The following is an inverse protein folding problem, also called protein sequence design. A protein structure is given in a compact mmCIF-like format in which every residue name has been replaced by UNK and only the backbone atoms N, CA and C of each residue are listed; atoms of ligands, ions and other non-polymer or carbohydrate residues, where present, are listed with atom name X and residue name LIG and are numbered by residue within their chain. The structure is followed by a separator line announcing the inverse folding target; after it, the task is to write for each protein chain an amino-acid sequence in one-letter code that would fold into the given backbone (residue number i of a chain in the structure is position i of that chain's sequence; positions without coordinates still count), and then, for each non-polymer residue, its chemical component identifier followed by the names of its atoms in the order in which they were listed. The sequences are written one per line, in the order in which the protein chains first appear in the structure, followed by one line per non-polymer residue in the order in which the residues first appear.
data_IF_985789287963
#
_entry.id   IF_985789287963
#
_cell.length_a   1.000
_cell.length_b   1.000
_cell.length_c   1.000
_cell.angle_alpha   90.00
_cell.angle_beta   90.00
_cell.angle_gamma   90.00
#
_symmetry.space_group_name_H-M   'P 1'
#
loop_
_entity.id
_entity.type
_entity.pdbx_description
1 polymer ?
#
# COMPACT_ATOMS: atom_id res chain seq x y z
N UNK A 1 13.93 -11.57 9.32
CA UNK A 1 14.61 -11.06 8.38
C UNK A 1 14.65 -9.65 9.13
N UNK A 2 16.04 -9.27 9.31
CA UNK A 2 16.16 -8.10 9.20
C UNK A 2 15.88 -6.98 7.96
N UNK A 3 15.58 -6.05 8.31
CA UNK A 3 14.81 -5.20 7.34
C UNK A 3 16.34 -3.79 7.52
N UNK A 4 16.37 -3.17 6.21
CA UNK A 4 17.48 -2.50 5.91
C UNK A 4 16.98 -1.16 6.41
N UNK A 5 18.01 -0.41 6.68
CA UNK A 5 17.80 0.90 6.97
C UNK A 5 17.57 1.84 6.07
N UNK A 6 17.15 2.92 6.04
CA UNK A 6 17.21 3.68 4.96
C UNK A 6 16.98 5.15 5.57
N UNK A 7 17.50 6.23 4.94
CA UNK A 7 17.81 7.41 5.20
C UNK A 7 16.83 8.15 4.17
N UNK A 8 17.02 8.03 2.69
CA UNK A 8 16.14 8.11 1.94
C UNK A 8 15.87 7.15 0.69
N UNK A 9 14.60 7.18 0.66
CA UNK A 9 13.59 6.54 -1.01
C UNK A 9 13.61 7.51 -2.02
N UNK A 10 13.73 7.26 -2.68
CA UNK A 10 13.74 7.94 -4.18
C UNK A 10 12.84 6.67 -5.23
N UNK A 11 11.71 6.92 -5.42
CA UNK A 11 11.30 5.87 -6.09
C UNK A 11 9.68 6.29 -7.31
N UNK A 12 9.22 5.62 -8.17
CA UNK A 12 8.39 5.64 -8.26
C UNK A 12 7.08 5.70 -6.95
N UNK A 13 5.88 5.98 -7.61
CA UNK A 13 4.66 5.88 -6.81
C UNK A 13 3.68 5.10 -6.93
N UNK A 14 2.51 4.19 -6.59
CA UNK A 14 1.36 3.69 -6.56
C UNK A 14 0.57 4.49 -6.23
N UNK A 15 -0.58 4.94 -7.09
CA UNK A 15 -1.55 6.09 -6.59
C UNK A 15 -2.78 5.09 -6.15
N UNK A 16 -3.06 4.94 -5.06
CA UNK A 16 -4.15 4.27 -4.23
C UNK A 16 -5.14 5.19 -4.10
N UNK A 17 -6.00 5.70 -4.72
CA UNK A 17 -6.89 7.05 -4.42
C UNK A 17 -8.09 6.72 -4.05
N UNK A 18 -8.29 5.57 -2.93
CA UNK A 18 -9.09 5.33 -1.87
C UNK A 18 -9.57 6.17 -0.83
N UNK A 19 -10.12 6.97 -0.57
CA UNK A 19 -10.86 7.15 0.96
C UNK A 19 -10.97 6.41 1.69
N UNK A 20 -10.66 6.33 3.02
CA UNK A 20 -11.24 5.41 3.72
C UNK A 20 -11.24 3.97 3.50
N UNK A 21 -9.54 3.60 2.77
CA UNK A 21 -9.36 2.57 2.45
C UNK A 21 -8.83 1.94 4.00
N UNK A 22 -10.02 0.87 4.27
CA UNK A 22 -9.97 0.13 5.63
C UNK A 22 -8.95 -1.37 5.14
N UNK A 23 -8.88 -2.03 6.34
CA UNK A 23 -8.29 -2.92 6.42
C UNK A 23 -8.72 -4.20 6.01
N UNK A 24 -9.93 -4.22 5.54
CA UNK A 24 -10.46 -5.21 4.64
C UNK A 24 -10.33 -5.11 3.58
N UNK A 25 -9.93 -3.98 2.70
CA UNK A 25 -9.44 -3.70 1.66
C UNK A 25 -8.39 -4.12 1.61
N UNK A 26 -7.18 -3.64 2.48
CA UNK A 26 -5.99 -3.87 2.33
C UNK A 26 -5.39 -5.40 2.44
N UNK A 27 -6.32 -6.10 3.75
CA UNK A 27 -6.19 -7.54 3.55
C UNK A 27 -7.58 -8.10 3.96
N UNK A 28 -8.27 -8.98 2.80
CA UNK A 28 -9.23 -10.07 3.17
C UNK A 28 -9.12 -10.80 4.40
N UNK A 29 -10.28 -10.78 4.89
CA UNK A 29 -10.23 -11.39 6.72
C UNK A 29 -10.00 -12.31 6.50
N UNK A 30 -10.38 -13.31 5.14
CA UNK A 30 -10.20 -15.08 4.76
C UNK A 30 -8.18 -15.15 5.31
N UNK A 31 -7.98 -14.43 4.80
CA UNK A 31 -6.24 -14.75 5.12
C UNK A 31 -5.47 -14.42 6.11
N UNK A 32 -6.67 -13.76 7.37
CA UNK A 32 -6.60 -13.56 9.00
C UNK A 32 -6.14 -14.97 9.41
N UNK A 33 -6.72 -16.69 9.33
CA UNK A 33 -7.15 -17.75 9.75
C UNK A 33 -5.57 -18.26 9.21
N UNK A 34 -4.67 -17.68 8.80
CA UNK A 34 -3.46 -18.87 8.27
C UNK A 34 -2.19 -17.90 9.60
N UNK A 35 -1.59 -19.16 9.92
CA UNK A 35 -0.57 -18.85 11.02
C UNK A 35 0.79 -18.49 10.25
N UNK A 36 0.90 -18.42 9.41
CA UNK A 36 2.06 -18.44 8.42
C UNK A 36 2.81 -16.88 8.92
N UNK A 37 4.11 -16.75 8.68
CA UNK A 37 4.88 -14.95 9.00
C UNK A 37 5.34 -15.00 7.67
N UNK A 38 5.16 -15.84 6.12
CA UNK A 38 5.83 -15.44 5.15
C UNK A 38 5.55 -14.30 4.52
N UNK A 39 6.35 -13.28 4.27
CA UNK A 39 5.85 -11.92 3.52
C UNK A 39 5.67 -11.74 2.51
N UNK A 40 5.96 -13.20 1.53
CA UNK A 40 5.26 -13.22 0.37
C UNK A 40 3.70 -13.27 0.28
N UNK A 41 3.21 -14.52 1.41
CA UNK A 41 2.07 -15.10 1.65
C UNK A 41 0.76 -13.59 1.69
N UNK A 42 0.96 -12.34 2.58
CA UNK A 42 0.68 -11.39 2.98
C UNK A 42 1.02 -10.04 1.63
N UNK A 43 1.97 -10.24 0.76
CA UNK A 43 1.78 -9.51 -0.30
C UNK A 43 0.98 -9.58 -1.41
N UNK A 44 1.10 -10.85 -1.65
CA UNK A 44 -0.05 -11.59 -2.67
C UNK A 44 -1.52 -11.56 -2.20
N UNK A 45 -1.41 -11.68 -0.59
CA UNK A 45 -2.94 -11.08 -0.11
C UNK A 45 -3.03 -9.28 -0.42
N UNK A 46 -2.36 -8.84 -0.50
CA UNK A 46 -2.39 -7.25 -0.26
C UNK A 46 -3.25 -6.98 -1.08
N UNK A 47 -4.38 -5.75 -1.21
CA UNK A 47 -5.66 -5.55 -1.96
C UNK A 47 -6.37 -6.71 -2.72
N UNK A 48 -6.01 -7.78 -2.41
CA UNK A 48 -6.60 -8.97 -3.11
C UNK A 48 -7.29 -8.90 -3.90
N UNK A 49 -8.55 -8.47 -3.48
CA UNK A 49 -10.12 -8.46 -3.86
C UNK A 49 -10.47 -7.48 -4.83
N UNK A 50 -9.72 -6.28 -4.77
CA UNK A 50 -9.62 -5.23 -5.71
C UNK A 50 -8.97 -5.56 -6.70
N UNK A 51 -8.13 -6.19 -6.48
CA UNK A 51 -7.11 -6.82 -7.91
C UNK A 51 -7.34 -8.09 -8.62
N UNK A 52 -8.09 -8.80 -7.93
CA UNK A 52 -8.54 -10.05 -8.61
C UNK A 52 -9.85 -9.68 -8.12
N UNK A 53 -10.79 -10.93 -9.43
CA UNK A 53 -12.05 -10.76 -8.99
C UNK A 53 -12.42 -12.46 -8.34
N UNK A 54 -13.62 -12.79 -8.61
CA UNK A 54 -13.93 -13.80 -7.88
C UNK A 54 -13.51 -15.05 -8.73
N UNK A 55 -13.02 -14.99 -9.77
CA UNK A 55 -12.21 -16.17 -10.28
C UNK A 55 -11.03 -16.23 -10.46
N UNK A 56 -10.64 -15.65 -9.62
CA UNK A 56 -8.81 -14.96 -9.61
C UNK A 56 -7.93 -14.52 -10.73
N UNK A 57 -9.22 -13.56 -11.66
CA UNK A 57 -8.34 -12.92 -12.89
C UNK A 57 -8.32 -11.04 -12.34
N UNK A 58 -6.90 -11.11 -12.55
CA UNK A 58 -6.82 -9.37 -12.65
C UNK A 58 -8.00 -8.72 -13.28
N UNK A 59 -8.44 -7.92 -12.29
CA UNK A 59 -9.30 -6.51 -12.41
C UNK A 59 -9.07 -5.38 -13.47
N UNK A 60 -8.86 -5.20 -14.72
CA UNK A 60 -8.37 -4.84 -15.60
C UNK A 60 -8.93 -2.75 -15.30
N UNK A 61 -9.80 -2.36 -14.42
CA UNK A 61 -9.56 -1.21 -14.19
C UNK A 61 -8.84 -0.69 -12.76
N UNK A 62 -8.55 -1.91 -12.04
CA UNK A 62 -7.72 -1.72 -10.73
C UNK A 62 -6.55 -0.88 -11.41
N UNK A 63 -6.28 0.41 -10.54
CA UNK A 63 -5.15 1.01 -10.59
C UNK A 63 -3.60 -0.06 -10.68
N UNK A 64 -3.42 -0.81 -9.49
CA UNK A 64 -2.39 -1.94 -9.55
C UNK A 64 -2.30 -2.93 -10.51
N UNK A 65 -3.13 -2.55 -11.81
CA UNK A 65 -3.23 -3.95 -12.58
C UNK A 65 -3.09 -3.09 -13.86
N UNK A 66 -3.02 -1.65 -13.98
CA UNK A 66 -2.70 -1.37 -14.91
C UNK A 66 -1.04 -1.22 -15.22
N UNK A 67 -0.45 -1.32 -16.48
CA UNK A 67 0.60 -1.20 -17.23
C UNK A 67 1.65 -0.51 -16.75
N UNK A 68 1.13 0.59 -15.96
CA UNK A 68 2.45 1.46 -15.47
C UNK A 68 2.18 1.77 -14.25
N UNK A 69 1.64 0.76 -13.20
CA UNK A 69 1.59 0.47 -11.84
C UNK A 69 1.68 -1.35 -11.27
N UNK A 70 1.45 -2.09 -12.57
CA UNK A 70 1.62 -3.48 -11.87
C UNK A 70 2.99 -4.08 -11.61
N UNK A 71 4.00 -3.37 -12.21
CA UNK A 71 5.27 -4.02 -11.56
C UNK A 71 5.64 -4.48 -10.23
N UNK A 72 5.88 -5.36 -9.42
CA UNK A 72 6.14 -5.26 -8.36
C UNK A 72 6.81 -4.42 -7.64
N UNK A 73 6.77 -4.27 -6.43
CA UNK A 73 7.56 -3.16 -5.81
C UNK A 73 9.48 -3.49 -5.71
N UNK A 74 10.33 -2.53 -6.55
CA UNK A 74 12.07 -3.42 -6.26
C UNK A 74 12.65 -2.00 -6.03
N UNK A 75 13.73 -2.03 -5.81
CA UNK A 75 14.64 -0.41 -5.42
C UNK A 75 14.54 0.70 -6.38
N UNK A 76 13.70 1.56 -6.11
CA UNK A 76 13.42 2.64 -7.26
C UNK A 76 12.03 2.88 -7.47
N UNK A 77 11.62 1.53 -7.98
CA UNK A 77 9.63 1.48 -8.53
C UNK A 77 9.06 0.62 -7.61
N UNK A 78 8.11 2.04 -6.90
CA UNK A 78 6.74 1.67 -6.47
C UNK A 78 7.14 1.27 -4.64
N UNK A 79 8.22 1.56 -4.52
CA UNK A 79 7.99 1.30 -3.17
C UNK A 79 7.29 2.08 -2.32
N UNK A 80 6.82 3.51 -2.90
CA UNK A 80 5.78 4.12 -1.91
C UNK A 80 4.69 4.77 -2.59
N UNK A 81 3.68 4.01 -1.95
CA UNK A 81 2.33 4.55 -2.00
C UNK A 81 1.87 5.76 -2.35
N UNK A 82 0.88 6.21 -2.49
CA UNK A 82 0.41 7.22 -2.54
C UNK A 82 -1.50 6.93 -2.17
N UNK A 83 -2.15 7.14 -0.78
CA UNK A 83 -3.01 6.44 -0.31
C UNK A 83 -3.99 8.00 -0.34
N UNK A 84 -5.59 7.44 -0.14
CA UNK A 84 -6.30 8.54 0.12
C UNK A 84 -6.33 8.63 1.74
N UNK A 85 -7.30 9.77 1.76
CA UNK A 85 -7.56 9.80 2.85
C UNK A 85 -8.47 8.93 4.16
N UNK A 86 -7.92 9.11 5.18
CA UNK A 86 -7.92 8.24 6.63
C UNK A 86 -7.59 6.86 5.79
N UNK A 87 -6.32 6.42 5.61
CA UNK A 87 -5.56 5.29 5.39
C UNK A 87 -5.93 4.14 6.46
N UNK A 88 -6.21 2.73 6.21
CA UNK A 88 -5.83 2.09 7.60
C UNK A 88 -7.42 2.22 8.31
N UNK A 89 -8.43 2.54 8.27
CA UNK A 89 -9.42 2.64 8.84
C UNK A 89 -10.02 1.55 9.46
N UNK A 90 -10.97 1.41 10.25
CA UNK A 90 -11.68 -0.02 10.38
C UNK A 90 -10.96 -0.79 11.47
N UNK A 91 -10.85 -2.01 11.38
CA UNK A 91 -10.18 -3.02 12.74
C UNK A 91 -8.88 -2.55 12.34
N UNK A 92 -8.75 -2.93 13.59
CA UNK A 92 -7.01 -2.81 14.08
C UNK A 92 -6.08 -4.05 14.02
N UNK A 93 -5.92 -4.49 12.90
CA UNK A 93 -5.01 -5.57 12.40
C UNK A 93 -3.61 -5.25 11.98
N UNK A 94 -3.01 -6.07 12.25
CA UNK A 94 -1.37 -5.87 12.36
C UNK A 94 -1.28 -6.65 10.57
N UNK A 95 -1.84 -7.25 10.31
CA UNK A 95 -1.92 -8.69 9.06
C UNK A 95 -2.11 -7.38 8.50
N UNK A 96 -2.92 -6.03 8.32
CA UNK A 96 -2.76 -5.02 7.13
C UNK A 96 -1.88 -4.48 7.16
N UNK A 97 -0.74 -4.19 7.96
CA UNK A 97 0.35 -3.43 7.93
C UNK A 97 1.67 -4.67 7.10
N UNK A 98 1.51 -5.97 7.56
CA UNK A 98 1.89 -6.95 7.20
C UNK A 98 2.06 -7.32 5.19
N UNK A 99 0.47 -7.30 5.41
CA UNK A 99 0.38 -7.37 3.72
C UNK A 99 1.20 -6.04 2.75
N UNK A 100 1.03 -4.81 3.32
CA UNK A 100 1.92 -3.76 2.79
C UNK A 100 3.11 -4.13 2.63
N UNK A 101 4.04 -4.43 3.90
CA UNK A 101 5.35 -4.64 3.77
C UNK A 101 5.62 -5.73 2.81
N UNK A 102 4.88 -7.19 2.99
CA UNK A 102 4.98 -8.37 2.60
C UNK A 102 5.39 -7.98 1.11
N UNK A 103 4.15 -6.69 0.46
CA UNK A 103 3.65 -6.64 -1.02
C UNK A 103 5.66 -5.98 -1.63
N UNK A 104 6.05 -5.17 -0.88
CA UNK A 104 7.54 -4.57 -0.99
C UNK A 104 7.05 -3.19 -0.36
N UNK A 105 6.39 -2.38 0.11
CA UNK A 105 5.94 -1.06 -0.15
C UNK A 105 6.96 -0.86 1.23
N UNK A 106 7.79 0.28 0.90
CA UNK A 106 8.35 1.31 2.41
C UNK A 106 7.85 2.20 2.56
N UNK A 107 7.39 3.19 1.85
CA UNK A 107 6.45 4.38 2.12
C UNK A 107 4.88 4.26 1.96
N UNK A 108 4.16 4.80 2.95
CA UNK A 108 2.84 5.05 2.35
C UNK A 108 2.50 6.61 3.06
N UNK A 109 2.31 7.45 2.17
CA UNK A 109 2.01 8.83 1.65
C UNK A 109 0.16 8.99 1.71
N UNK A 110 -0.07 9.96 2.84
CA UNK A 110 -1.36 10.02 3.25
C UNK A 110 -1.71 11.80 3.45
N UNK A 111 -2.86 12.46 3.69
CA UNK A 111 -3.09 13.34 4.61
C UNK A 111 -3.74 13.01 5.83
N UNK A 112 -4.15 11.87 6.36
CA UNK A 112 -4.39 11.39 7.21
C UNK A 112 -4.71 9.58 7.57
N UNK A 113 -3.95 9.09 9.15
CA UNK A 113 -3.94 7.54 8.84
C UNK A 113 -4.83 7.41 10.35
N UNK A 114 -5.04 5.99 10.19
CA UNK A 114 -6.39 5.57 11.96
C UNK A 114 -4.96 5.22 12.40
N UNK A 115 -5.10 5.60 13.64
CA UNK A 115 -3.72 5.74 14.53
C UNK A 115 -3.20 4.30 14.99
N UNK A 116 -4.10 3.11 14.79
CA UNK A 116 -3.29 1.98 14.69
C UNK A 116 -2.75 1.40 14.38
N UNK A 117 -3.33 1.76 12.98
CA UNK A 117 -2.91 1.18 11.56
C UNK A 117 -1.70 2.36 11.19
N UNK A 118 -1.35 3.22 11.46
CA UNK A 118 -0.05 3.80 11.35
C UNK A 118 1.06 3.35 12.31
N UNK A 119 1.00 3.02 13.73
CA UNK A 119 1.56 2.34 14.41
C UNK A 119 1.69 0.78 13.72
N UNK A 120 1.21 0.09 13.65
CA UNK A 120 1.69 -0.97 12.87
C UNK A 120 2.53 -1.08 11.70
N UNK A 121 2.44 0.06 11.10
CA UNK A 121 2.92 0.19 9.58
C UNK A 121 4.69 0.74 10.12
N UNK A 122 4.63 1.22 11.39
CA UNK A 122 6.06 1.93 11.97
C UNK A 122 6.71 0.16 12.31
N UNK A 123 6.06 -0.69 13.01
CA UNK A 123 6.51 -1.90 13.40
C UNK A 123 6.87 -2.85 12.48
N UNK A 124 5.95 -2.51 11.28
CA UNK A 124 6.65 -3.01 10.07
C UNK A 124 7.64 -2.69 8.99
N UNK A 125 8.33 -1.82 10.00
CA UNK A 125 9.15 -1.02 9.07
C UNK A 125 8.68 -0.21 7.51
N UNK A 126 7.39 0.45 7.97
CA UNK A 126 7.03 1.23 6.87
C UNK A 126 6.44 2.34 6.78
N UNK A 127 7.14 3.42 6.24
CA UNK A 127 7.29 4.57 7.03
C UNK A 127 5.90 5.28 6.83
N UNK A 128 4.72 5.95 7.77
CA UNK A 128 3.72 6.24 7.00
C UNK A 128 4.12 8.00 6.82
N UNK A 129 4.01 8.91 6.03
CA UNK A 129 4.35 10.05 5.98
C UNK A 129 2.72 11.08 5.60
N UNK A 130 2.71 11.99 6.96
CA UNK A 130 1.25 12.52 6.46
C UNK A 130 1.83 14.04 6.19
N UNK A 131 0.76 14.32 4.77
CA UNK A 131 1.02 15.82 4.12
C UNK A 131 -0.10 16.51 3.99
N UNK A 132 -0.12 17.55 4.17
CA UNK A 132 -1.97 18.50 3.61
C UNK A 132 -2.48 17.78 2.44
N UNK A 133 -3.49 18.16 2.72
CA UNK A 133 -4.61 17.27 1.53
C UNK A 133 -4.44 18.34 0.32
N UNK A 134 -3.97 19.33 -0.05
CA UNK A 134 -3.54 20.22 -1.19
C UNK A 134 -2.32 19.48 -1.42
N UNK A 135 -1.28 18.91 -1.11
CA UNK A 135 -0.34 18.25 -1.59
C UNK A 135 -0.34 16.87 -1.75
N UNK A 136 -1.09 16.42 -1.39
CA UNK A 136 -1.65 14.95 -1.43
C UNK A 136 -2.40 15.19 -2.89
N UNK A 137 -4.01 15.82 -2.86
CA UNK A 137 -4.12 15.64 -4.73
C UNK A 137 -3.27 16.58 -5.61
N UNK A 138 -2.21 17.27 -4.97
CA UNK A 138 -1.27 17.46 -6.32
C UNK A 138 -0.08 16.06 -6.70
N UNK A 139 -0.15 15.45 -5.32
CA UNK A 139 0.90 14.21 -5.90
C UNK A 139 -0.27 13.59 -6.55
N UNK A 140 -1.65 12.94 -6.70
CA UNK A 140 -1.99 12.38 -7.50
C UNK A 140 -2.35 12.93 -8.60
N UNK A 141 -2.53 14.35 -9.21
CA UNK A 141 -2.41 14.85 -10.52
C UNK A 141 -1.16 14.81 -10.92
N UNK A 142 0.75 14.39 -10.17
CA UNK A 142 1.44 14.47 -10.94
C UNK A 142 1.60 13.26 -11.26
N UNK A 143 1.41 12.47 -10.59
CA UNK A 143 1.58 11.41 -10.86
C UNK A 143 0.86 10.64 -12.04
N UNK A 144 -0.70 11.08 -12.20
CA UNK A 144 -1.71 11.19 -13.38
C UNK A 144 -0.79 11.66 -14.87
N UNK A 145 -0.52 12.58 -14.51
CA UNK A 145 0.45 13.22 -15.79
C UNK A 145 1.52 12.59 -16.21
N UNK A 146 2.46 11.95 -14.96
CA UNK A 146 3.65 10.94 -15.10
C UNK A 146 3.95 10.11 -14.07
N UNK A 147 3.02 8.75 -14.55
CA UNK A 147 3.53 7.74 -14.02
C UNK A 147 4.71 7.53 -13.35
N UNK A 148 5.99 8.19 -14.36
CA UNK A 148 7.61 7.90 -13.62
C UNK A 148 8.00 8.90 -12.81
N UNK A 149 7.07 9.54 -12.17
CA UNK A 149 7.88 10.74 -11.29
C UNK A 149 7.95 9.82 -10.11
N UNK A 150 9.39 10.88 -9.71
CA UNK A 150 9.94 10.16 -8.41
C UNK A 150 9.82 11.05 -7.45
#
# INVERSE_FOLDING_TARGET
MAKEKFDIIQSTCIPIEIDNNNTDNIIPARYLAFTTRDPKFYGEAFMHDLRYDADNKPVADFVMNKPEFSEPPRKGVHEIIVGGQNWGSGSSREHAAWAIAGYGVRVVISNSFADIHRNNLLNCFVLPVIVSREFQLELFRTIADNPQAE
#
